data_IF_580248167638
#
_entry.id   IF_580248167638
#
_cell.length_a   1.000
_cell.length_b   1.000
_cell.length_c   1.000
_cell.angle_alpha   90.00
_cell.angle_beta   90.00
_cell.angle_gamma   90.00
#
_symmetry.space_group_name_H-M   'P 1'
#
loop_
_entity.id
_entity.type
_entity.pdbx_description
1 polymer ?
#
# COMPACT_ATOMS: atom_id res chain seq x y z
N UNK A 1 -17.23 -35.20 12.72
CA UNK A 1 -17.30 -34.19 11.89
C UNK A 1 -16.01 -33.61 12.17
N UNK A 2 -15.23 -33.97 11.23
CA UNK A 2 -13.67 -33.24 11.27
C UNK A 2 -14.46 -31.71 10.39
N UNK A 3 -14.44 -30.38 11.12
CA UNK A 3 -14.17 -29.58 10.72
C UNK A 3 -13.13 -29.01 9.94
N UNK A 4 -12.98 -28.73 8.81
CA UNK A 4 -12.22 -28.20 7.94
C UNK A 4 -11.51 -26.32 8.16
N UNK A 5 -10.18 -26.37 8.76
CA UNK A 5 -9.69 -24.95 9.18
C UNK A 5 -10.56 -24.36 7.71
N UNK A 6 -11.29 -23.40 8.49
CA UNK A 6 -11.87 -22.52 7.25
C UNK A 6 -10.84 -21.41 6.69
N UNK A 7 -9.94 -21.26 5.66
CA UNK A 7 -9.15 -20.22 5.57
C UNK A 7 -9.81 -19.18 5.01
N UNK A 8 -10.36 -18.31 5.97
CA UNK A 8 -11.13 -16.98 5.75
C UNK A 8 -10.19 -15.69 5.03
N UNK A 9 -9.21 -15.59 4.25
CA UNK A 9 -8.23 -14.57 4.42
C UNK A 9 -8.90 -14.18 2.68
N UNK A 10 -9.53 -15.20 2.21
CA UNK A 10 -10.27 -14.69 0.68
C UNK A 10 -10.71 -13.37 0.21
N UNK A 11 -11.75 -13.25 0.94
CA UNK A 11 -12.60 -11.96 1.19
C UNK A 11 -12.36 -10.70 1.26
N UNK A 12 -11.44 -10.57 1.94
CA UNK A 12 -10.59 -9.28 2.15
C UNK A 12 -9.87 -8.28 1.28
N UNK A 13 -9.71 -6.93 1.24
CA UNK A 13 -9.20 -6.12 0.42
C UNK A 13 -7.97 -6.65 0.04
N UNK A 14 -7.27 -6.17 -0.96
CA UNK A 14 -6.06 -7.05 -1.46
C UNK A 14 -4.83 -7.06 -0.37
N UNK A 15 -4.38 -5.47 0.09
CA UNK A 15 -3.59 -5.13 1.48
C UNK A 15 -3.72 -6.22 2.82
N UNK A 16 -5.30 -6.27 2.89
CA UNK A 16 -5.44 -6.93 4.10
C UNK A 16 -5.20 -8.19 4.22
N UNK A 17 -5.24 -8.95 2.85
CA UNK A 17 -4.75 -10.47 2.82
C UNK A 17 -3.01 -10.42 2.72
N UNK A 18 -2.62 -9.29 2.38
CA UNK A 18 -0.75 -9.40 1.87
C UNK A 18 -0.34 -8.82 3.22
N UNK A 19 -0.97 -8.26 4.00
CA UNK A 19 -0.87 -7.95 5.24
C UNK A 19 -0.82 -9.01 6.40
N UNK A 20 -1.85 -10.07 5.91
CA UNK A 20 -2.17 -10.99 6.77
C UNK A 20 -1.43 -12.45 6.60
N UNK A 21 -0.73 -12.51 5.40
CA UNK A 21 0.18 -13.50 4.49
C UNK A 21 1.48 -13.27 5.25
N UNK A 22 1.63 -11.51 5.31
CA UNK A 22 3.29 -11.32 5.88
C UNK A 22 3.21 -11.20 7.29
N UNK A 23 2.33 -11.39 8.21
CA UNK A 23 2.26 -11.48 9.55
C UNK A 23 2.35 -12.87 10.03
N UNK A 24 1.79 -14.04 8.82
CA UNK A 24 1.63 -15.54 9.15
C UNK A 24 0.20 -15.19 9.96
N UNK A 25 -0.79 -14.77 9.78
CA UNK A 25 -1.69 -14.30 11.37
C UNK A 25 -3.55 -14.42 10.79
N UNK A 26 -4.07 -15.45 11.22
CA UNK A 26 -5.00 -15.35 10.43
C UNK A 26 -5.96 -14.44 11.00
N UNK A 27 -6.44 -13.26 10.48
CA UNK A 27 -7.29 -12.22 10.44
C UNK A 27 -8.87 -13.38 10.05
N UNK A 28 -9.68 -12.85 10.95
CA UNK A 28 -10.96 -13.69 11.05
C UNK A 28 -11.82 -12.10 10.21
N UNK A 29 -12.84 -12.33 9.56
CA UNK A 29 -13.77 -11.11 9.10
C UNK A 29 -14.33 -10.88 10.34
N UNK A 30 -14.33 -9.29 10.34
CA UNK A 30 -15.05 -7.84 11.16
C UNK A 30 -16.50 -8.64 11.22
N UNK A 31 -17.28 -8.86 12.22
CA UNK A 31 -18.30 -9.60 12.58
C UNK A 31 -19.29 -7.92 13.02
N UNK A 32 -18.37 -7.10 13.16
CA UNK A 32 -19.19 -5.70 13.69
C UNK A 32 -19.42 -4.73 12.55
N UNK A 33 -20.56 -4.45 12.71
CA UNK A 33 -21.64 -3.30 11.56
C UNK A 33 -20.58 -2.36 10.87
N UNK A 34 -20.50 -1.81 10.41
CA UNK A 34 -19.35 -0.72 10.07
C UNK A 34 -19.86 0.94 10.46
N UNK A 35 -21.30 1.02 10.77
CA UNK A 35 -21.83 1.65 11.55
C UNK A 35 -21.53 2.26 12.87
N UNK A 36 -21.15 1.00 13.57
CA UNK A 36 -20.63 0.81 15.11
C UNK A 36 -19.28 0.90 15.23
N UNK A 37 -18.62 0.74 14.33
CA UNK A 37 -17.12 0.96 14.03
C UNK A 37 -16.77 2.63 13.80
N UNK A 38 -17.66 3.51 12.71
CA UNK A 38 -17.50 4.28 12.51
C UNK A 38 -17.94 4.99 13.78
N UNK A 39 -18.75 4.69 14.59
CA UNK A 39 -19.03 5.62 15.71
C UNK A 39 -18.20 5.80 16.63
N UNK A 40 -17.46 4.80 17.11
CA UNK A 40 -16.00 4.76 17.40
C UNK A 40 -15.19 5.21 16.83
N UNK A 41 -14.53 5.60 16.11
CA UNK A 41 -14.10 6.44 15.03
C UNK A 41 -14.00 7.57 15.11
N UNK A 42 -15.30 8.59 15.06
CA UNK A 42 -16.15 9.71 14.91
C UNK A 42 -16.08 10.31 16.78
N UNK A 43 -15.21 11.27 16.98
CA UNK A 43 -15.04 12.51 17.50
C UNK A 43 -16.24 13.03 17.69
N UNK A 44 -16.77 13.88 19.10
CA UNK A 44 -18.06 14.39 19.06
C UNK A 44 -18.03 15.61 18.09
N UNK A 45 -17.17 16.62 17.87
CA UNK A 45 -16.91 17.47 17.19
C UNK A 45 -17.01 17.42 15.71
N UNK A 46 -16.12 15.72 15.08
CA UNK A 46 -16.38 15.48 13.75
C UNK A 46 -18.20 14.81 13.82
N UNK A 47 -19.22 14.78 14.54
CA UNK A 47 -20.38 13.80 14.20
C UNK A 47 -20.97 14.81 14.26
N UNK A 48 -20.90 16.07 14.56
CA UNK A 48 -21.33 17.14 14.83
C UNK A 48 -21.24 18.12 13.13
N UNK A 49 -20.13 17.62 12.54
CA UNK A 49 -19.35 18.32 11.41
C UNK A 49 -20.22 17.55 10.49
N UNK A 50 -19.83 16.28 10.42
CA UNK A 50 -20.70 15.27 9.25
C UNK A 50 -22.17 15.19 9.98
N UNK A 51 -23.16 15.44 10.78
CA UNK A 51 -24.53 15.78 10.77
C UNK A 51 -24.67 16.64 10.41
N UNK A 52 -24.12 18.20 9.98
CA UNK A 52 -24.38 19.70 9.48
C UNK A 52 -24.01 19.57 8.13
N UNK A 53 -22.91 18.32 7.56
CA UNK A 53 -22.77 18.29 6.04
C UNK A 53 -23.91 17.32 5.44
N UNK A 54 -24.08 16.52 6.55
CA UNK A 54 -25.62 15.61 5.88
C UNK A 54 -26.92 16.30 5.85
N UNK A 55 -27.30 17.28 6.78
CA UNK A 55 -28.45 17.59 6.81
C UNK A 55 -28.63 19.43 6.02
N UNK A 56 -27.50 20.04 5.94
CA UNK A 56 -27.03 21.18 5.52
C UNK A 56 -27.75 21.41 4.05
N UNK A 57 -28.13 22.83 3.22
CA UNK A 57 -28.10 22.47 2.16
C UNK A 57 -27.17 23.69 1.27
N UNK A 58 -26.21 22.76 0.42
CA UNK A 58 -25.22 23.67 0.00
C UNK A 58 -25.66 24.71 -0.76
N UNK A 59 -24.86 26.19 -1.07
CA UNK A 59 -24.89 26.80 -1.29
C UNK A 59 -25.34 26.90 -2.90
N UNK A 60 -26.35 27.17 -4.13
CA UNK A 60 -26.76 27.57 -5.17
C UNK A 60 -25.55 27.39 -5.87
N UNK A 61 -24.88 26.55 -6.67
CA UNK A 61 -24.17 26.27 -7.53
C UNK A 61 -24.13 27.66 -8.76
N UNK A 62 -22.77 28.36 -8.91
CA UNK A 62 -22.51 29.18 -10.02
C UNK A 62 -22.61 28.30 -11.40
N UNK A 63 -23.72 28.50 -12.34
CA UNK A 63 -23.96 27.52 -13.31
C UNK A 63 -22.97 28.25 -14.70
N UNK A 64 -21.79 27.11 -15.39
CA UNK A 64 -20.84 26.96 -16.07
C UNK A 64 -21.01 25.56 -17.15
N UNK A 65 -21.26 25.78 -18.34
CA UNK A 65 -21.25 25.31 -19.35
C UNK A 65 -19.85 24.65 -19.91
N UNK A 66 -18.63 25.14 -19.29
CA UNK A 66 -17.42 24.86 -19.08
C UNK A 66 -17.04 22.97 -18.54
N UNK A 67 -18.13 22.36 -17.60
CA UNK A 67 -17.84 21.58 -16.80
C UNK A 67 -17.04 20.59 -17.72
N UNK A 68 -17.65 20.16 -18.59
CA UNK A 68 -17.11 18.57 -19.57
C UNK A 68 -15.97 18.55 -19.68
N UNK A 69 -15.29 19.37 -19.94
CA UNK A 69 -13.97 19.52 -20.68
C UNK A 69 -13.23 19.48 -19.39
N UNK A 70 -13.22 20.26 -18.36
CA UNK A 70 -12.66 20.17 -16.60
C UNK A 70 -12.74 19.02 -16.14
N UNK A 71 -13.73 17.88 -16.00
CA UNK A 71 -14.22 17.24 -15.88
C UNK A 71 -13.14 15.73 -16.47
N UNK A 72 -12.83 15.70 -17.50
CA UNK A 72 -11.97 15.11 -18.94
C UNK A 72 -10.78 15.36 -18.38
N UNK A 73 -10.37 16.66 -17.84
CA UNK A 73 -8.95 17.06 -17.77
C UNK A 73 -8.69 16.79 -16.18
N UNK A 74 -9.59 16.85 -15.69
CA UNK A 74 -9.03 16.27 -13.95
C UNK A 74 -8.73 14.36 -13.67
N UNK A 75 -10.26 13.94 -14.69
CA UNK A 75 -10.06 12.63 -14.97
C UNK A 75 -8.36 12.23 -15.61
N UNK A 76 -8.12 12.80 -16.58
CA UNK A 76 -6.69 12.59 -16.86
C UNK A 76 -5.62 12.65 -16.16
N UNK A 77 -5.91 13.61 -15.26
CA UNK A 77 -5.01 14.13 -14.03
C UNK A 77 -5.19 12.73 -12.69
N UNK A 78 -6.23 12.79 -12.63
CA UNK A 78 -6.07 11.67 -11.38
C UNK A 78 -5.56 10.42 -12.21
N UNK A 79 -5.80 9.90 -13.35
CA UNK A 79 -5.17 8.39 -14.42
C UNK A 79 -3.41 8.88 -14.30
N UNK A 80 -3.51 10.16 -14.61
CA UNK A 80 -2.13 10.63 -14.61
C UNK A 80 -0.83 10.30 -13.06
N UNK A 81 -1.65 10.94 -12.00
CA UNK A 81 -0.60 11.14 -10.63
C UNK A 81 -0.91 9.37 -10.45
N UNK A 82 -2.03 8.61 -10.22
CA UNK A 82 -2.17 6.86 -10.07
C UNK A 82 -0.34 6.75 -10.76
N UNK A 83 -0.18 6.90 -12.09
CA UNK A 83 0.45 6.30 -13.17
C UNK A 83 1.78 6.63 -12.48
N UNK A 84 2.20 7.67 -12.05
CA UNK A 84 3.65 8.41 -11.48
C UNK A 84 3.69 7.93 -10.15
N UNK A 85 2.76 7.52 -9.58
CA UNK A 85 2.74 6.62 -8.19
C UNK A 85 2.89 5.30 -8.10
N UNK A 86 2.37 4.30 -9.31
CA UNK A 86 2.68 3.37 -9.55
C UNK A 86 4.13 2.73 -9.95
N UNK A 87 4.65 4.15 -10.89
CA UNK A 87 5.88 4.41 -11.40
C UNK A 87 7.06 4.08 -10.55
N UNK A 88 6.67 5.54 -9.83
CA UNK A 88 7.88 5.24 -8.73
C UNK A 88 8.07 4.04 -7.62
N UNK A 89 6.50 3.31 -7.43
CA UNK A 89 6.69 2.12 -6.58
C UNK A 89 7.79 0.85 -7.29
N UNK A 90 7.11 0.69 -8.85
CA UNK A 90 7.79 -0.17 -9.38
C UNK A 90 9.36 0.30 -10.02
N UNK A 91 9.53 1.26 -10.45
CA UNK A 91 10.84 1.57 -10.68
C UNK A 91 12.20 1.73 -9.78
N UNK A 92 11.81 2.00 -8.72
CA UNK A 92 12.92 2.11 -7.53
C UNK A 92 12.97 0.62 -7.35
N UNK A 93 12.89 -0.43 -7.55
CA UNK A 93 12.29 -1.91 -7.23
C UNK A 93 13.42 -2.10 -8.22
N UNK A 94 12.99 -2.09 -9.20
CA UNK A 94 14.09 -2.43 -10.23
C UNK A 94 15.42 -1.56 -10.47
N UNK A 95 15.40 -0.26 -10.40
CA UNK A 95 16.58 0.38 -10.18
C UNK A 95 17.62 -0.39 -8.73
N UNK A 96 17.54 -0.48 -7.57
CA UNK A 96 18.43 -1.68 -6.63
C UNK A 96 18.02 -2.74 -7.11
N UNK A 97 17.81 -3.39 -8.07
CA UNK A 97 17.77 -4.80 -8.67
C UNK A 97 19.20 -4.67 -9.71
N UNK A 98 19.22 -3.96 -10.85
CA UNK A 98 19.90 -3.45 -11.51
C UNK A 98 21.48 -3.50 -10.76
N UNK A 99 21.19 -2.61 -9.77
CA UNK A 99 22.74 -2.02 -8.98
C UNK A 99 23.06 -3.49 -8.75
N UNK A 100 22.62 -4.67 -8.37
CA UNK A 100 22.96 -5.58 -8.15
C UNK A 100 23.94 -6.67 -9.33
N UNK A 101 22.95 -6.76 -10.25
CA UNK A 101 23.39 -7.04 -11.57
C UNK A 101 24.28 -6.77 -12.30
N UNK A 102 24.13 -5.25 -11.97
CA UNK A 102 25.82 -4.73 -13.00
C UNK A 102 26.64 -4.10 -11.89
N UNK A 103 26.79 -4.63 -10.67
CA UNK A 103 28.04 -4.77 -9.70
C UNK A 103 29.15 -5.68 -10.35
N UNK A 104 30.02 -5.63 -11.59
CA UNK A 104 30.91 -6.10 -11.37
C UNK A 104 32.08 -5.27 -10.73
N UNK A 105 32.91 -5.97 -9.67
CA UNK A 105 33.72 -5.84 -8.55
C UNK A 105 34.44 -4.83 -9.07
N UNK A 106 34.13 -3.19 -8.95
CA UNK A 106 35.18 -2.34 -9.25
C UNK A 106 36.30 -2.79 -8.14
N UNK A 107 37.64 -2.79 -8.41
CA UNK A 107 38.68 -2.88 -8.26
C UNK A 107 39.04 -1.82 -7.61
N UNK A 108 39.20 -1.79 -6.28
CA UNK A 108 39.52 -0.24 -5.75
C UNK A 108 38.87 -0.14 -3.88
N UNK A 109 37.65 -0.79 -3.64
CA UNK A 109 37.06 -0.40 -2.61
C UNK A 109 36.17 -1.46 -2.32
N UNK A 110 36.82 -2.91 -1.75
CA UNK A 110 35.82 -4.26 -1.11
C UNK A 110 35.12 -3.57 -0.05
N UNK A 111 34.44 -3.35 -0.01
CA UNK A 111 33.25 -3.47 0.72
C UNK A 111 32.90 -5.08 1.25
N UNK A 112 33.09 -5.19 2.63
CA UNK A 112 33.08 -6.60 2.33
C UNK A 112 31.70 -7.87 2.24
N UNK A 113 32.62 -8.79 1.54
CA UNK A 113 31.27 -9.51 0.30
C UNK A 113 30.25 -9.75 1.53
N UNK A 114 30.42 -9.92 2.99
CA UNK A 114 29.10 -10.31 3.81
C UNK A 114 28.00 -8.72 4.43
N UNK A 115 28.36 -7.86 3.41
CA UNK A 115 27.60 -6.57 3.99
C UNK A 115 25.93 -6.46 3.49
N UNK A 116 25.76 -7.80 4.34
CA UNK A 116 24.12 -7.70 4.50
C UNK A 116 22.86 -6.79 4.63
N UNK A 117 22.19 -6.38 3.54
CA UNK A 117 21.10 -5.06 3.38
C UNK A 117 20.67 -4.73 4.41
N UNK A 118 20.66 -3.52 5.33
CA UNK A 118 19.89 -3.05 6.23
C UNK A 118 18.40 -3.25 6.19
N UNK A 119 17.41 -3.47 6.49
CA UNK A 119 16.23 -3.01 6.49
C UNK A 119 15.87 -1.78 6.60
N UNK A 120 16.41 -0.70 7.57
CA UNK A 120 16.63 0.80 7.24
C UNK A 120 16.31 1.16 6.38
N UNK A 121 16.97 1.31 4.85
CA UNK A 121 17.12 1.13 3.57
C UNK A 121 15.67 1.06 3.09
N UNK A 122 15.25 -0.60 2.95
CA UNK A 122 13.37 -0.16 2.38
C UNK A 122 12.68 0.55 3.54
N UNK A 123 12.82 0.80 5.02
CA UNK A 123 11.87 1.51 5.78
C UNK A 123 11.89 2.93 5.03
N UNK A 124 13.11 3.30 5.20
CA UNK A 124 13.40 4.91 5.08
C UNK A 124 12.65 5.23 3.17
N UNK A 125 12.85 4.12 2.69
CA UNK A 125 12.30 4.06 1.25
C UNK A 125 10.88 3.88 1.21
N UNK A 126 9.79 3.21 1.60
CA UNK A 126 8.96 3.07 2.10
C UNK A 126 7.85 4.02 2.98
N UNK A 127 8.77 4.77 3.57
CA UNK A 127 8.13 6.13 4.60
C UNK A 127 8.20 7.17 3.38
N UNK A 128 9.11 7.59 2.47
CA UNK A 128 8.87 8.71 1.67
C UNK A 128 8.00 8.08 0.63
N UNK A 129 7.42 6.78 -0.16
CA UNK A 129 6.64 6.33 -0.80
C UNK A 129 5.41 6.34 -0.04
N UNK A 130 5.10 6.51 1.09
CA UNK A 130 3.56 6.80 1.71
C UNK A 130 3.98 8.36 1.97
N UNK A 131 4.46 8.91 2.16
CA UNK A 131 4.49 10.83 2.06
C UNK A 131 4.28 11.20 0.80
N UNK A 132 4.65 10.70 -0.52
CA UNK A 132 4.59 10.74 -1.59
C UNK A 132 2.83 10.61 -2.39
N UNK A 133 2.21 9.73 -1.55
CA UNK A 133 1.26 9.48 -1.93
C UNK A 133 -0.11 9.84 -0.93
N UNK A 134 0.54 10.38 0.23
CA UNK A 134 -0.80 11.15 1.37
C UNK A 134 -0.90 12.77 0.44
N UNK A 135 0.48 13.08 -0.21
CA UNK A 135 0.74 14.63 -0.64
C UNK A 135 0.07 14.80 -1.90
N UNK A 136 0.15 13.66 -2.64
CA UNK A 136 0.12 13.75 -4.27
C UNK A 136 -1.83 13.35 -4.24
N UNK A 137 -2.27 12.48 -3.34
CA UNK A 137 -3.56 11.79 -3.21
C UNK A 137 -4.19 12.86 -2.69
N UNK A 138 -4.01 13.57 -1.16
CA UNK A 138 -4.75 14.59 -0.78
C UNK A 138 -4.50 16.14 -1.38
N UNK A 139 -3.81 16.18 -2.46
CA UNK A 139 -3.85 17.32 -3.08
C UNK A 139 -4.81 17.25 -4.85
N UNK A 140 -4.98 16.01 -4.82
CA UNK A 140 -6.17 15.68 -6.17
C UNK A 140 -7.28 15.37 -5.29
N UNK A 141 -7.36 14.93 -4.10
CA UNK A 141 -9.04 15.04 -3.13
C UNK A 141 -9.63 15.91 -3.09
N UNK A 142 -8.70 17.35 -2.68
CA UNK A 142 -8.83 18.94 -2.26
C UNK A 142 -9.33 19.32 -3.67
N UNK A 143 -8.54 19.03 -4.76
CA UNK A 143 -9.05 19.43 -6.16
C UNK A 143 -10.70 19.33 -6.62
N UNK A 144 -11.29 17.67 -6.17
CA UNK A 144 -12.07 16.83 -6.79
C UNK A 144 -13.34 17.53 -5.71
N UNK A 145 -13.00 17.93 -4.64
CA UNK A 145 -14.22 18.50 -3.16
C UNK A 145 -14.43 19.81 -3.59
N UNK A 146 -14.00 20.84 -4.29
CA UNK A 146 -14.11 21.94 -5.13
C UNK A 146 -14.65 22.19 -6.11
N UNK A 147 -14.02 21.20 -7.34
CA UNK A 147 -15.12 20.67 -7.93
C UNK A 147 -16.52 19.92 -8.66
N UNK A 148 -16.63 19.08 -7.00
CA UNK A 148 -18.23 19.07 -6.45
C UNK A 148 -18.96 19.74 -5.74
N UNK A 149 -18.41 21.34 -5.30
CA UNK A 149 -18.64 21.92 -4.40
C UNK A 149 -19.38 23.19 -5.48
N UNK A 150 -18.85 23.28 -6.76
CA UNK A 150 -19.67 23.78 -7.84
C UNK A 150 -20.53 23.71 -8.88
N UNK A 151 -21.09 22.22 -8.08
CA UNK A 151 -22.41 21.60 -8.46
C UNK A 151 -23.68 21.57 -8.28
N UNK A 152 -24.63 21.07 -8.71
CA UNK A 152 -26.15 21.17 -7.79
C UNK A 152 -26.05 20.15 -7.00
N UNK A 153 -26.99 20.57 -5.78
CA UNK A 153 -26.88 20.24 -4.32
C UNK A 153 -26.60 19.09 -3.86
N UNK A 154 -26.98 18.22 -4.48
CA UNK A 154 -26.41 16.17 -4.04
C UNK A 154 -25.21 16.10 -4.54
N UNK A 155 -24.37 16.43 -5.50
CA UNK A 155 -23.19 16.35 -5.62
C UNK A 155 -22.18 17.55 -4.87
N UNK A 156 -22.83 18.56 -4.31
CA UNK A 156 -22.00 19.35 -3.01
C UNK A 156 -21.90 19.05 -1.67
N UNK A 157 -22.82 18.12 -1.59
CA UNK A 157 -22.65 17.59 -0.43
C UNK A 157 -21.92 16.43 0.04
N UNK A 158 -21.29 16.10 -1.41
CA UNK A 158 -20.91 14.72 -1.31
C UNK A 158 -19.30 15.29 -0.70
N UNK A 159 -19.32 16.34 -1.47
CA UNK A 159 -18.13 17.25 -1.27
C UNK A 159 -17.54 17.37 0.15
N UNK A 160 -18.64 18.03 1.28
CA UNK A 160 -18.69 18.34 2.58
C UNK A 160 -18.52 16.92 3.54
N UNK A 161 -19.27 15.88 3.08
CA UNK A 161 -19.16 14.76 3.66
C UNK A 161 -17.67 14.22 3.56
N UNK A 162 -17.09 13.94 2.26
CA UNK A 162 -15.99 13.85 2.18
C UNK A 162 -14.42 14.28 2.76
N UNK A 163 -14.98 15.78 2.75
CA UNK A 163 -14.20 16.60 3.95
C UNK A 163 -14.08 16.93 5.29
N UNK A 164 -15.25 15.64 6.09
CA UNK A 164 -15.44 16.00 7.05
C UNK A 164 -15.16 14.61 7.64
N UNK A 165 -15.20 13.12 6.47
CA UNK A 165 -14.65 12.14 6.59
C UNK A 165 -13.13 11.91 6.49
N UNK A 166 -12.62 12.65 5.69
CA UNK A 166 -11.05 12.61 5.24
C UNK A 166 -10.70 13.00 7.08
N UNK A 167 -10.90 14.61 7.50
CA UNK A 167 -10.43 14.81 8.83
C UNK A 167 -10.73 14.44 10.07
N UNK A 168 -11.61 13.70 10.08
CA UNK A 168 -11.96 12.89 11.34
C UNK A 168 -11.00 11.35 11.11
N UNK A 169 -11.15 10.74 10.14
CA UNK A 169 -10.45 9.21 9.90
C UNK A 169 -8.77 9.86 9.71
N UNK A 170 -8.30 10.84 8.89
CA UNK A 170 -6.95 10.71 8.39
C UNK A 170 -6.08 10.39 9.84
N UNK A 171 -6.05 10.69 10.94
CA UNK A 171 -4.86 10.61 11.90
C UNK A 171 -4.94 9.30 12.36
N UNK A 172 -6.03 8.19 12.18
CA UNK A 172 -6.16 7.05 12.24
C UNK A 172 -5.44 6.26 10.79
N UNK A 173 -6.22 6.93 9.68
CA UNK A 173 -5.62 5.95 8.26
C UNK A 173 -3.91 6.05 8.26
N UNK A 174 -3.00 7.51 8.82
CA UNK A 174 -2.17 7.18 9.01
C UNK A 174 -1.37 6.44 9.96
N UNK A 175 -1.97 6.63 10.83
CA UNK A 175 -1.20 5.64 12.03
C UNK A 175 -1.50 3.83 11.65
N UNK A 176 -2.37 3.56 11.35
CA UNK A 176 -2.50 2.25 10.51
C UNK A 176 -1.28 1.81 9.58
N UNK A 177 -1.17 2.83 8.39
CA UNK A 177 -0.59 2.59 7.26
C UNK A 177 1.28 2.99 8.16
N UNK A 178 1.32 3.40 9.06
CA UNK A 178 3.06 3.55 9.93
C UNK A 178 3.26 2.19 10.65
N UNK A 179 2.32 1.81 10.94
CA UNK A 179 2.70 0.12 11.53
C UNK A 179 3.07 -0.45 10.43
N UNK A 180 2.47 -0.61 9.21
CA UNK A 180 2.96 -1.54 7.91
C UNK A 180 4.45 -1.86 7.48
N UNK A 181 4.96 -0.84 7.69
CA UNK A 181 7.27 -0.87 7.76
C UNK A 181 7.27 -2.17 9.03
N UNK A 182 6.82 -1.68 10.28
CA UNK A 182 7.09 -2.74 11.35
C UNK A 182 6.70 -4.03 10.72
N UNK A 183 5.73 -4.18 10.38
CA UNK A 183 5.23 -6.02 9.63
C UNK A 183 6.19 -6.18 8.68
N UNK A 184 6.65 -5.32 7.69
CA UNK A 184 7.62 -5.73 6.43
C UNK A 184 8.93 -6.04 7.17
N UNK A 185 9.54 -5.51 8.41
CA UNK A 185 10.20 -5.94 9.45
C UNK A 185 10.95 -7.15 9.74
N UNK A 186 9.71 -7.78 10.39
CA UNK A 186 9.46 -9.04 10.48
C UNK A 186 9.65 -10.34 9.41
N UNK A 187 8.55 -9.45 8.61
CA UNK A 187 9.20 -10.52 7.21
C UNK A 187 10.68 -10.55 6.87
N UNK A 188 10.94 -9.52 6.61
CA UNK A 188 12.42 -9.49 6.12
C UNK A 188 13.41 -10.45 6.63
N UNK A 189 12.90 -10.33 8.21
CA UNK A 189 14.08 -11.25 9.22
C UNK A 189 13.68 -12.83 8.98
N UNK A 190 12.47 -12.89 8.60
CA UNK A 190 11.94 -14.84 8.24
C UNK A 190 12.62 -14.58 6.98
N UNK A 191 12.67 -14.48 6.28
CA UNK A 191 12.88 -14.93 5.03
C UNK A 191 14.39 -14.64 4.84
N UNK A 192 15.29 -14.16 5.31
CA UNK A 192 16.61 -13.87 6.01
C UNK A 192 16.89 -15.00 7.24
N UNK A 193 16.58 -15.14 7.73
CA UNK A 193 16.93 -16.87 8.77
C UNK A 193 16.16 -18.15 7.98
N UNK A 194 15.22 -18.02 7.00
CA UNK A 194 14.89 -19.11 6.35
C UNK A 194 15.99 -19.54 4.99
N UNK A 195 16.74 -18.72 5.00
CA UNK A 195 17.58 -18.23 3.48
C UNK A 195 19.61 -18.97 4.36
N UNK A 196 19.64 -18.24 5.86
CA UNK A 196 20.31 -19.26 6.51
C UNK A 196 20.22 -20.46 6.80
N UNK A 197 19.54 -20.74 7.41
CA UNK A 197 19.22 -22.49 7.74
C UNK A 197 19.16 -22.86 6.58
N UNK A 198 18.27 -22.88 5.47
CA UNK A 198 18.78 -23.70 4.06
C UNK A 198 20.20 -23.88 3.43
N UNK A 199 21.15 -22.78 3.85
CA UNK A 199 22.24 -22.71 3.60
C UNK A 199 23.36 -23.66 4.17
N UNK A 200 22.77 -23.52 5.65
CA UNK A 200 23.61 -24.38 6.54
C UNK A 200 22.80 -26.42 6.06
N UNK A 201 21.60 -26.27 6.06
CA UNK A 201 21.30 -27.42 5.84
C UNK A 201 22.12 -28.29 4.40
N UNK A 202 22.49 -27.44 3.50
CA UNK A 202 23.15 -27.92 1.99
C UNK A 202 24.26 -28.07 2.49
N UNK A 203 25.06 -27.13 3.75
CA UNK A 203 26.60 -27.29 3.84
C UNK A 203 26.64 -28.82 4.27
N UNK A 204 25.79 -28.64 5.58
CA UNK A 204 25.67 -30.05 6.02
C UNK A 204 25.69 -31.40 5.21
N UNK A 205 24.62 -31.27 4.51
CA UNK A 205 24.37 -32.14 3.05
C UNK A 205 25.65 -32.85 2.08
N UNK A 206 26.57 -31.84 2.16
CA UNK A 206 27.58 -31.49 1.22
C UNK A 206 28.81 -32.17 2.09
N UNK A 207 28.69 -32.50 3.34
CA UNK A 207 30.03 -32.07 4.37
C UNK A 207 29.64 -33.99 4.92
N UNK A 208 28.26 -34.59 4.51
CA UNK A 208 28.56 -35.92 4.83
C UNK A 208 27.76 -36.76 2.79
N UNK A 209 28.22 -35.76 2.03
CA UNK A 209 28.40 -36.91 0.91
C UNK A 209 30.14 -37.56 0.32
N UNK A 210 29.65 -38.82 0.60
CA UNK A 210 30.85 -39.57 -0.28
C UNK A 210 31.23 -38.99 -1.39
N UNK A 211 32.38 -39.15 -2.02
CA UNK A 211 33.10 -38.05 -3.01
C UNK A 211 32.56 -38.67 -4.39
N UNK A 212 31.90 -39.83 -4.72
CA UNK A 212 31.56 -40.88 -5.64
C UNK A 212 29.76 -40.72 -6.20
N UNK A 213 29.22 -39.72 -5.86
CA UNK A 213 27.75 -39.57 -5.76
C UNK A 213 27.53 -38.15 -7.12
N UNK A 214 27.53 -38.59 -8.13
CA UNK A 214 27.29 -37.36 -9.24
C UNK A 214 25.42 -37.09 -8.83
N UNK A 215 25.42 -36.70 -7.94
CA UNK A 215 23.85 -35.61 -7.71
C UNK A 215 24.14 -34.63 -7.59
N UNK A 216 24.03 -33.59 -8.73
CA UNK A 216 23.61 -31.80 -8.58
C UNK A 216 23.29 -31.43 -7.55
N UNK A 217 23.71 -31.16 -6.01
CA UNK A 217 22.40 -30.75 -5.51
C UNK A 217 21.99 -29.50 -5.49
N UNK A 218 20.60 -28.90 -5.93
CA UNK A 218 19.93 -28.01 -6.09
C UNK A 218 20.52 -26.37 -5.56
N UNK A 219 21.18 -26.08 -6.39
CA UNK A 219 21.97 -24.77 -5.93
C UNK A 219 21.02 -23.48 -5.21
N UNK A 220 21.56 -24.04 -3.70
CA UNK A 220 20.63 -22.42 -2.96
C UNK A 220 21.43 -21.16 -3.61
N UNK A 221 20.68 -20.52 -4.67
CA UNK A 221 21.27 -19.29 -5.35
C UNK A 221 21.27 -18.05 -3.72
N UNK A 222 22.47 -17.64 -3.89
CA UNK A 222 22.57 -16.98 -1.85
C UNK A 222 21.98 -15.78 -2.58
N UNK A 223 21.06 -15.36 -1.93
CA UNK A 223 20.60 -14.02 -1.66
C UNK A 223 19.27 -14.00 -2.87
N UNK A 224 18.41 -14.98 -3.30
CA UNK A 224 17.20 -15.08 -3.75
C UNK A 224 16.05 -14.76 -3.08
N UNK A 225 16.27 -15.26 -1.72
CA UNK A 225 15.43 -14.64 -1.01
C UNK A 225 15.00 -12.88 -0.48
N UNK A 226 15.65 -11.59 -0.74
CA UNK A 226 16.14 -10.33 -1.28
C UNK A 226 15.00 -10.33 -2.22
N UNK A 227 15.15 -10.67 -3.32
CA UNK A 227 14.52 -10.36 -4.19
C UNK A 227 12.74 -10.85 -4.09
N UNK A 228 12.55 -11.81 -3.45
CA UNK A 228 11.07 -12.12 -2.75
C UNK A 228 10.55 -11.05 -1.97
N UNK A 229 11.20 -10.39 -1.21
CA UNK A 229 11.27 -9.45 0.11
C UNK A 229 10.97 -8.34 -1.41
N UNK A 230 11.51 -8.06 -1.64
CA UNK A 230 10.75 -6.39 -3.05
C UNK A 230 10.03 -6.80 -3.45
N UNK A 231 9.40 -8.01 -3.84
CA UNK A 231 8.52 -8.32 -4.75
C UNK A 231 7.04 -8.05 -3.44
N UNK A 232 7.54 -8.63 -2.54
CA UNK A 232 6.23 -8.44 -1.46
C UNK A 232 6.09 -7.32 -1.18
N UNK A 233 7.32 -6.19 -0.52
CA UNK A 233 7.38 -4.91 -0.80
C UNK A 233 6.25 -4.01 -1.37
N UNK A 234 6.67 -4.33 -2.66
CA UNK A 234 5.96 -3.61 -3.76
C UNK A 234 4.35 -4.26 -3.94
N UNK A 235 4.32 -5.64 -3.86
CA UNK A 235 3.10 -5.74 -3.51
C UNK A 235 2.04 -5.19 -2.16
N UNK A 236 2.93 -4.71 -1.54
CA UNK A 236 2.35 -3.93 -0.30
C UNK A 236 1.83 -2.88 -0.41
N UNK A 237 3.12 -1.93 -1.28
CA UNK A 237 3.02 -0.84 -1.72
C UNK A 237 1.92 -0.47 -2.84
N UNK A 238 1.52 -1.37 -3.50
CA UNK A 238 0.74 -1.16 -4.92
C UNK A 238 -0.87 -1.05 -4.19
N UNK A 239 -1.12 -2.64 -3.29
CA UNK A 239 -1.86 -2.40 -2.41
C UNK A 239 -2.49 -1.68 -1.53
N UNK A 240 -1.68 -0.65 -1.03
CA UNK A 240 -1.52 0.24 -0.28
C UNK A 240 -1.92 1.83 -1.07
N UNK A 241 -1.53 1.80 -2.27
CA UNK A 241 -1.77 2.70 -2.71
C UNK A 241 -3.39 2.42 -4.15
N UNK A 242 -4.33 1.36 -3.82
CA UNK A 242 -5.00 1.06 -4.33
C UNK A 242 -6.29 1.39 -3.42
N UNK A 243 -6.07 1.26 -2.13
CA UNK A 243 -6.97 1.56 -1.02
C UNK A 243 -7.14 3.26 -0.82
N UNK A 244 -5.90 3.76 -0.62
CA UNK A 244 -5.85 5.20 -0.51
C UNK A 244 -6.40 6.10 -1.56
N UNK A 245 -6.41 5.56 -2.86
CA UNK A 245 -6.83 5.61 -3.95
C UNK A 245 -8.56 5.72 -4.43
N UNK A 246 -9.01 4.79 -3.32
CA UNK A 246 -10.79 4.76 -3.23
C UNK A 246 -11.36 6.18 -3.09
N UNK A 247 -11.06 6.78 -2.35
CA UNK A 247 -11.81 8.44 -2.47
C UNK A 247 -11.77 9.07 -3.33
N UNK A 248 -10.60 9.29 -4.19
CA UNK A 248 -10.60 9.59 -5.09
C UNK A 248 -11.03 9.32 -6.51
N UNK A 249 -10.94 7.42 -6.70
CA UNK A 249 -12.23 7.05 -7.68
C UNK A 249 -13.76 7.44 -7.21
N UNK A 250 -14.07 7.31 -5.76
CA UNK A 250 -15.38 7.71 -5.98
C UNK A 250 -16.16 9.17 -5.85
N UNK A 251 -15.20 10.01 -6.19
CA UNK A 251 -15.02 11.47 -6.11
C UNK A 251 -15.12 11.90 -7.61
N UNK A 252 -14.67 10.61 -8.48
CA UNK A 252 -14.34 11.41 -9.87
C UNK A 252 -15.16 10.79 -10.54
N UNK A 253 -16.16 9.65 -10.09
CA UNK A 253 -17.32 8.61 -10.61
C UNK A 253 -18.59 9.63 -10.20
N UNK A 254 -18.70 10.13 -9.16
CA UNK A 254 -19.96 11.24 -8.60
C UNK A 254 -19.40 12.17 -9.71
N UNK A 255 -18.60 12.53 -10.38
CA UNK A 255 -18.50 13.79 -11.43
C UNK A 255 -18.97 13.28 -12.59
N UNK A 256 -18.78 12.06 -13.33
CA UNK A 256 -19.32 11.61 -13.94
C UNK A 256 -20.51 10.98 -14.33
N UNK A 257 -21.28 10.79 -12.52
CA UNK A 257 -23.04 10.73 -12.72
C UNK A 257 -23.67 11.79 -12.55
N UNK A 258 -24.03 12.44 -14.16
CA UNK A 258 -25.06 13.85 -14.81
C UNK A 258 -26.45 13.28 -14.78
#
# INVERSE_FOLDING_TARGET
MVQAPQRTALGGPALVRLLARLADADVPESSQPLSDRLSQWLGWTDAIALSTALNGNPPPAASGARGAAMDDDLAKRCAHVRSALTKAIVGDSASASARRDGRAPSRGQEAPPDARPDFAVFRQRYLSLQQTMDTEIGTLRTRLRTMLASRPHGVARLAMVDAVMERALSAREQSLFAAVPAWLAGHFQRLRQAEDERLAEAADANADADADAEEVPATVTPGAWLDVFRKDMQSVLLAELEVRFKPVEGLLAALRTR
#
